data_IF_403404262709
#
_entry.id   IF_403404262709
#
_cell.length_a   1.000
_cell.length_b   1.000
_cell.length_c   1.000
_cell.angle_alpha   90.00
_cell.angle_beta   90.00
_cell.angle_gamma   90.00
#
_symmetry.space_group_name_H-M   'P 1'
#
loop_
_entity.id
_entity.type
_entity.pdbx_description
1 polymer ?
#
# COMPACT_ATOMS: atom_id res chain seq x y z
N UNK A 1 22.31 -7.57 -2.14
CA UNK A 1 21.96 -8.12 -0.61
C UNK A 1 20.19 -7.35 -0.95
N UNK A 2 19.57 -8.60 -0.26
CA UNK A 2 17.83 -7.92 -0.15
C UNK A 2 18.08 -7.51 1.11
N UNK A 3 16.41 -6.77 1.25
CA UNK A 3 16.37 -6.24 2.94
C UNK A 3 16.32 -7.10 3.80
N UNK A 4 16.41 -8.59 3.92
CA UNK A 4 17.04 -9.36 5.04
C UNK A 4 18.05 -10.30 5.44
N UNK A 5 18.50 -9.56 5.05
CA UNK A 5 20.22 -9.30 5.18
C UNK A 5 20.58 -8.86 6.77
N UNK A 6 21.27 -9.25 7.56
CA UNK A 6 21.50 -8.35 8.66
C UNK A 6 22.24 -7.31 8.42
N UNK A 7 23.15 -7.12 7.46
CA UNK A 7 23.62 -5.84 7.28
C UNK A 7 23.00 -4.65 6.75
N UNK A 8 21.92 -4.86 5.90
CA UNK A 8 21.11 -4.06 5.13
C UNK A 8 19.81 -3.57 6.55
N UNK A 9 19.37 -4.76 7.30
CA UNK A 9 18.67 -4.50 8.42
C UNK A 9 19.19 -3.33 9.21
N UNK A 10 20.57 -3.80 9.61
CA UNK A 10 21.18 -2.88 10.25
C UNK A 10 21.45 -1.39 9.70
N UNK A 11 21.68 -1.26 8.92
CA UNK A 11 21.96 -0.26 7.82
C UNK A 11 20.35 1.26 8.30
N UNK A 12 19.19 0.05 7.67
CA UNK A 12 18.13 1.34 7.88
C UNK A 12 18.25 1.42 9.61
N UNK A 13 18.29 0.62 10.26
CA UNK A 13 18.19 0.92 12.09
C UNK A 13 19.38 2.23 12.40
N UNK A 14 20.04 2.24 11.80
CA UNK A 14 21.30 3.71 11.73
C UNK A 14 20.93 4.42 11.09
N UNK A 15 20.10 4.43 10.10
CA UNK A 15 19.67 6.12 9.31
C UNK A 15 18.46 6.62 10.01
N UNK A 16 17.50 5.14 10.65
CA UNK A 16 16.41 5.65 11.52
C UNK A 16 16.96 6.22 12.47
N UNK A 17 17.65 5.98 13.41
CA UNK A 17 18.46 6.74 14.64
C UNK A 17 18.73 8.19 14.01
N UNK A 18 19.78 7.69 13.02
CA UNK A 18 20.50 9.28 13.02
C UNK A 18 19.44 10.13 12.19
N UNK A 19 18.83 10.00 11.51
CA UNK A 19 17.72 10.95 10.96
C UNK A 19 16.56 11.34 11.42
N UNK A 20 16.11 10.64 12.98
CA UNK A 20 14.85 10.57 13.54
C UNK A 20 13.48 9.76 12.66
N UNK A 21 13.83 9.28 11.59
CA UNK A 21 12.70 8.68 10.78
C UNK A 21 12.30 7.32 10.81
N UNK A 22 10.92 7.17 11.61
CA UNK A 22 10.91 6.44 11.70
C UNK A 22 10.34 4.93 11.32
N UNK A 23 10.77 3.32 10.93
CA UNK A 23 10.53 2.57 9.53
C UNK A 23 8.87 2.64 10.26
N UNK A 24 7.65 3.14 9.91
CA UNK A 24 6.45 2.85 9.93
C UNK A 24 5.80 1.07 9.29
N UNK A 25 6.16 0.81 8.24
CA UNK A 25 5.60 0.05 7.70
C UNK A 25 6.67 -1.04 6.39
N UNK A 26 6.62 -2.14 5.87
CA UNK A 26 7.18 -2.56 4.74
C UNK A 26 5.91 -3.51 4.37
N UNK A 27 6.63 -3.79 2.80
CA UNK A 27 5.81 -4.13 1.78
C UNK A 27 6.27 -5.10 1.17
N UNK A 28 6.00 -6.22 0.64
CA UNK A 28 6.80 -7.57 -0.43
C UNK A 28 6.62 -7.10 -1.27
N UNK A 29 7.19 -6.16 -2.13
CA UNK A 29 7.41 -5.65 -3.71
C UNK A 29 7.38 -7.20 -4.29
N UNK A 30 8.10 -7.65 -4.43
CA UNK A 30 8.44 -9.01 -4.91
C UNK A 30 7.68 -10.16 -5.15
N UNK A 31 6.35 -9.41 -4.20
CA UNK A 31 4.87 -10.61 -4.34
C UNK A 31 4.52 -10.13 -5.89
N UNK A 32 4.89 -9.23 -6.74
CA UNK A 32 4.12 -9.07 -7.89
C UNK A 32 4.97 -9.57 -9.21
N UNK A 33 5.50 -10.48 -8.67
CA UNK A 33 6.48 -11.62 -9.60
C UNK A 33 5.67 -13.33 -9.24
N UNK A 34 5.60 -13.04 -7.88
CA UNK A 34 4.79 -14.35 -7.36
C UNK A 34 3.34 -14.28 -6.78
N UNK A 35 2.44 -15.53 -7.00
CA UNK A 35 1.39 -15.40 -6.60
C UNK A 35 1.03 -16.14 -5.59
N UNK A 36 0.56 -15.19 -4.30
CA UNK A 36 -0.16 -16.74 -3.47
C UNK A 36 -1.36 -17.02 -3.78
N UNK A 37 -1.99 -16.57 -4.48
CA UNK A 37 -3.37 -16.48 -5.27
C UNK A 37 -3.66 -17.47 -6.33
N UNK A 38 -2.34 -18.36 -6.67
CA UNK A 38 -1.88 -19.84 -7.32
C UNK A 38 -2.91 -20.74 -6.98
N UNK A 39 -2.88 -22.14 -7.90
CA UNK A 39 -3.28 -23.28 -6.86
C UNK A 39 -2.10 -23.21 -5.91
N UNK A 40 -2.83 -24.28 -4.94
CA UNK A 40 -1.81 -24.71 -3.73
C UNK A 40 -0.95 -25.60 -4.06
N UNK A 41 0.49 -25.58 -3.95
CA UNK A 41 1.38 -26.24 -3.96
C UNK A 41 1.89 -25.79 -5.38
N UNK A 42 1.89 -25.01 -6.10
CA UNK A 42 2.60 -24.30 -7.12
C UNK A 42 3.99 -23.32 -6.40
N UNK A 43 5.20 -23.98 -7.23
CA UNK A 43 5.93 -23.11 -6.32
C UNK A 43 6.43 -21.89 -6.73
N UNK A 44 5.10 -20.80 -7.34
CA UNK A 44 5.02 -19.30 -7.61
C UNK A 44 4.43 -19.34 -6.04
N UNK A 45 3.58 -19.65 -6.06
CA UNK A 45 2.25 -19.90 -4.12
C UNK A 45 3.99 -20.05 -3.25
N UNK A 46 4.03 -21.21 -3.01
CA UNK A 46 5.09 -20.91 -2.19
C UNK A 46 5.66 -20.01 -1.65
N UNK A 47 6.80 -19.85 -2.92
CA UNK A 47 7.77 -18.62 -2.55
C UNK A 47 6.98 -16.86 -2.52
N UNK A 48 6.05 -16.73 -2.84
CA UNK A 48 4.82 -15.82 -2.59
C UNK A 48 4.51 -15.38 -1.21
N UNK A 49 4.59 -16.92 -0.45
CA UNK A 49 3.82 -17.07 1.14
C UNK A 49 5.37 -17.05 1.92
N UNK A 50 6.27 -17.18 1.35
CA UNK A 50 7.31 -17.22 2.49
C UNK A 50 8.09 -15.83 2.33
N UNK A 51 7.52 -14.81 1.44
CA UNK A 51 8.42 -13.58 0.99
C UNK A 51 7.26 -12.99 1.86
N UNK A 52 5.99 -13.07 2.19
CA UNK A 52 4.80 -12.39 3.16
C UNK A 52 5.22 -12.86 4.55
N UNK A 53 5.36 -14.29 4.62
CA UNK A 53 6.08 -14.62 6.32
C UNK A 53 7.05 -13.99 6.51
N UNK A 54 8.24 -13.78 5.55
CA UNK A 54 9.46 -12.91 5.84
C UNK A 54 8.71 -11.72 6.31
N UNK A 55 8.42 -11.11 5.40
CA UNK A 55 8.06 -9.26 5.76
C UNK A 55 7.62 -9.13 7.07
N UNK A 56 6.35 -10.24 7.29
CA UNK A 56 5.92 -10.05 8.76
C UNK A 56 6.96 -9.84 10.12
N UNK A 57 7.92 -10.89 9.53
CA UNK A 57 8.67 -11.16 10.89
C UNK A 57 9.77 -10.06 11.05
N UNK A 58 9.96 -9.46 9.63
CA UNK A 58 11.01 -8.15 9.29
C UNK A 58 10.03 -6.81 9.88
N UNK A 59 8.66 -6.60 10.02
CA UNK A 59 8.44 -5.95 10.77
C UNK A 59 8.02 -5.47 11.89
N UNK A 60 7.96 -6.91 12.82
CA UNK A 60 8.52 -7.32 13.75
C UNK A 60 9.98 -6.82 14.46
N UNK A 61 10.56 -7.28 13.80
CA UNK A 61 12.06 -6.74 14.02
C UNK A 61 12.52 -5.27 13.83
N UNK A 62 11.73 -4.35 13.24
CA UNK A 62 11.83 -2.96 12.67
C UNK A 62 10.63 -2.39 13.84
N UNK A 63 9.92 -2.73 14.45
CA UNK A 63 8.90 -2.23 15.81
C UNK A 63 8.03 -1.80 14.51
N UNK A 64 7.45 -2.18 13.20
CA UNK A 64 6.33 -1.65 12.47
C UNK A 64 4.97 -2.15 13.25
N UNK A 65 3.63 -0.84 12.75
CA UNK A 65 2.59 -1.01 13.40
C UNK A 65 1.46 -1.67 12.36
N UNK A 66 2.41 -1.82 11.13
CA UNK A 66 1.34 -2.56 10.06
C UNK A 66 2.68 -2.89 8.90
N UNK A 67 1.75 -3.68 8.11
CA UNK A 67 2.78 -4.24 6.91
C UNK A 67 1.71 -3.96 5.43
N UNK A 68 1.75 -3.79 4.31
CA UNK A 68 1.35 -3.28 3.30
C UNK A 68 0.87 -5.03 2.85
N UNK A 69 0.14 -5.24 2.20
CA UNK A 69 -0.21 -6.58 1.03
C UNK A 69 -0.54 -5.91 -0.10
N UNK A 70 0.35 -6.33 -1.11
CA UNK A 70 -0.34 -5.96 -2.18
C UNK A 70 -1.07 -7.49 -2.90
N UNK A 71 -2.64 -6.74 -2.94
CA UNK A 71 -3.48 -7.56 -3.58
C UNK A 71 -4.04 -7.15 -5.40
N UNK A 72 -3.13 -6.93 -5.99
CA UNK A 72 -3.25 -6.65 -6.99
C UNK A 72 -2.30 -6.85 -8.19
N UNK A 73 -2.44 -6.74 -9.38
CA UNK A 73 -1.30 -7.51 -10.28
C UNK A 73 -1.73 -9.22 -10.48
N UNK A 74 -0.49 -9.47 -10.27
CA UNK A 74 -0.51 -11.12 -10.48
C UNK A 74 -1.39 -11.86 -9.09
N UNK A 75 -1.42 -10.71 -8.09
CA UNK A 75 -2.28 -11.36 -6.47
C UNK A 75 -3.85 -10.96 -6.82
N UNK A 76 -4.33 -10.06 -7.81
CA UNK A 76 -5.66 -9.65 -8.09
C UNK A 76 -6.38 -10.87 -7.67
N UNK A 77 -7.66 -10.43 -6.90
CA UNK A 77 -8.76 -11.31 -7.37
C UNK A 77 -9.65 -10.98 -8.93
N UNK A 78 -9.56 -11.78 -9.44
CA UNK A 78 -10.36 -12.09 -10.48
C UNK A 78 -11.23 -13.04 -10.92
N UNK A 79 -11.75 -14.19 -9.90
CA UNK A 79 -12.37 -14.74 -10.18
C UNK A 79 -12.75 -15.41 -8.71
N UNK A 80 -14.17 -16.00 -8.53
CA UNK A 80 -14.21 -17.35 -7.17
C UNK A 80 -13.28 -17.81 -6.92
N UNK A 81 -12.36 -18.72 -7.31
CA UNK A 81 -11.23 -19.95 -6.78
C UNK A 81 -9.94 -18.62 -6.18
N UNK A 82 -9.84 -17.66 -6.98
CA UNK A 82 -9.08 -16.50 -6.75
C UNK A 82 -8.82 -15.97 -5.37
N UNK A 83 -10.99 -15.35 -5.31
CA UNK A 83 -11.04 -14.91 -4.22
C UNK A 83 -10.85 -15.77 -2.59
N UNK A 84 -11.33 -17.17 -3.26
CA UNK A 84 -11.21 -17.71 -1.80
C UNK A 84 -9.86 -18.19 -0.95
N UNK A 85 -8.73 -18.14 -2.37
CA UNK A 85 -7.35 -18.32 -2.14
C UNK A 85 -6.66 -17.15 -1.33
N UNK A 86 -7.22 -15.82 -1.80
CA UNK A 86 -6.99 -15.04 -1.34
C UNK A 86 -7.49 -14.47 -0.06
N UNK A 87 -8.46 -15.08 0.20
CA UNK A 87 -9.31 -14.71 1.76
C UNK A 87 -8.63 -15.37 2.53
N UNK A 88 -8.03 -16.92 2.50
CA UNK A 88 -7.37 -17.90 2.91
C UNK A 88 -5.85 -17.34 3.51
N UNK A 89 -5.23 -16.79 2.59
CA UNK A 89 -3.71 -16.24 2.69
C UNK A 89 -3.90 -15.12 3.59
N UNK A 90 -5.09 -14.75 3.03
CA UNK A 90 -5.11 -12.83 3.88
C UNK A 90 -5.27 -13.17 5.61
N UNK A 91 -6.07 -14.11 5.47
CA UNK A 91 -6.51 -14.68 7.27
C UNK A 91 -4.81 -15.13 7.85
N UNK A 92 -4.43 -16.09 7.40
CA UNK A 92 -3.49 -16.53 7.51
C UNK A 92 -2.32 -15.71 7.91
N UNK A 93 -1.72 -14.68 6.99
CA UNK A 93 -0.69 -13.86 6.87
C UNK A 93 -1.43 -12.45 8.54
N UNK A 94 -2.64 -11.87 8.32
CA UNK A 94 -2.83 -11.20 9.15
C UNK A 94 -3.33 -12.28 10.53
N UNK A 95 -2.93 -13.15 10.91
CA UNK A 95 -3.27 -13.79 12.30
C UNK A 95 -1.99 -13.95 12.87
N UNK A 96 -0.92 -14.25 12.16
CA UNK A 96 0.67 -14.00 12.13
C UNK A 96 0.99 -12.83 12.60
N UNK A 97 0.63 -11.66 11.67
CA UNK A 97 0.84 -10.03 12.11
C UNK A 97 -0.04 -10.15 13.05
N UNK A 98 -0.63 -10.04 13.24
CA UNK A 98 -2.00 -9.64 14.71
C UNK A 98 -1.01 -10.40 15.95
N UNK A 99 -0.26 -11.60 16.08
CA UNK A 99 0.76 -12.04 17.28
C UNK A 99 1.42 -11.44 17.68
N UNK A 100 1.62 -10.28 16.33
CA UNK A 100 2.94 -9.28 17.13
C UNK A 100 2.54 -7.93 17.23
N UNK A 101 0.94 -7.25 17.13
CA UNK A 101 0.07 -6.34 17.38
C UNK A 101 0.24 -5.80 16.33
N UNK A 102 0.75 -6.27 14.58
CA UNK A 102 0.72 -5.63 13.56
C UNK A 102 -0.38 -6.07 12.63
N UNK A 103 -0.55 -4.63 12.13
CA UNK A 103 -2.19 -4.56 11.61
C UNK A 103 -1.59 -5.38 9.94
N UNK A 104 -2.62 -5.71 9.02
CA UNK A 104 -2.66 -5.87 7.90
C UNK A 104 -3.17 -4.52 6.88
N UNK A 105 -2.63 -3.77 5.94
CA UNK A 105 -3.52 -3.30 5.06
C UNK A 105 -3.03 -3.80 3.69
N UNK A 106 -4.39 -4.31 3.08
CA UNK A 106 -4.66 -4.72 2.12
C UNK A 106 -4.65 -3.27 0.94
N UNK A 107 -3.78 -3.16 -0.15
CA UNK A 107 -3.47 -2.53 -1.26
C UNK A 107 -4.46 -3.30 -2.35
N UNK A 108 -5.84 -2.83 -2.82
CA UNK A 108 -6.59 -3.70 -3.58
C UNK A 108 -7.17 -2.75 -4.70
N UNK A 109 -7.83 -3.27 -6.05
CA UNK A 109 -8.04 -2.92 -6.74
C UNK A 109 -9.44 -3.61 -6.86
N UNK A 110 -10.22 -3.35 -5.70
CA UNK A 110 -12.19 -3.90 -6.39
C UNK A 110 -12.78 -2.92 -5.57
N UNK A 111 -14.05 -3.51 -6.16
CA UNK A 111 -15.10 -2.52 -5.99
C UNK A 111 -15.30 -2.56 -4.28
N UNK A 112 -16.28 -1.29 -4.10
CA UNK A 112 -16.44 -1.23 -2.37
C UNK A 112 -17.11 -2.43 -1.98
N UNK A 113 -18.31 -3.42 -2.83
CA UNK A 113 -18.82 -4.34 -2.30
C UNK A 113 -17.92 -5.75 -2.19
N UNK A 114 -16.88 -6.18 -3.07
CA UNK A 114 -15.97 -6.50 -3.06
C UNK A 114 -15.13 -6.36 -2.03
N UNK A 115 -14.56 -5.42 -1.65
CA UNK A 115 -13.86 -5.15 -0.40
C UNK A 115 -14.66 -5.59 0.75
N UNK A 116 -15.91 -5.14 0.87
CA UNK A 116 -16.68 -5.95 2.26
C UNK A 116 -16.42 -6.95 2.26
N UNK A 117 -17.16 -7.57 1.22
CA UNK A 117 -17.01 -9.10 0.77
C UNK A 117 -16.01 -10.04 1.66
N UNK A 118 -14.90 -9.52 0.82
CA UNK A 118 -13.36 -10.09 1.33
C UNK A 118 -13.00 -10.12 2.56
N UNK A 119 -13.18 -8.64 3.60
CA UNK A 119 -13.41 -8.42 4.72
C UNK A 119 -13.87 -9.69 5.66
N UNK A 120 -15.28 -9.97 5.11
CA UNK A 120 -16.17 -10.86 5.73
C UNK A 120 -15.54 -11.58 6.15
N UNK A 121 -15.22 -12.50 4.74
CA UNK A 121 -14.41 -13.37 4.59
C UNK A 121 -13.09 -14.15 4.81
N UNK A 122 -12.44 -12.76 5.42
CA UNK A 122 -11.10 -13.30 6.23
C UNK A 122 -11.49 -12.70 7.78
N UNK A 123 -12.48 -12.01 8.22
CA UNK A 123 -12.77 -12.43 9.59
C UNK A 123 -11.74 -11.50 10.50
N UNK A 124 -10.97 -11.01 10.26
CA UNK A 124 -9.74 -10.75 11.19
C UNK A 124 -10.02 -9.19 11.34
N UNK A 125 -10.29 -8.32 11.98
CA UNK A 125 -10.18 -6.77 12.75
C UNK A 125 -9.18 -5.95 12.33
N UNK A 126 -8.01 -6.93 12.73
CA UNK A 126 -6.59 -5.90 12.13
C UNK A 126 -6.56 -5.85 10.91
N UNK A 127 -7.14 -6.41 9.94
CA UNK A 127 -6.95 -6.35 8.37
C UNK A 127 -7.56 -5.03 7.71
N UNK A 128 -7.27 -3.97 7.13
CA UNK A 128 -7.32 -2.64 6.77
C UNK A 128 -7.23 -3.02 5.33
N UNK A 129 -7.98 -1.46 5.08
CA UNK A 129 -7.58 -1.01 3.43
C UNK A 129 -6.07 -0.01 3.34
N UNK A 130 -5.44 -0.38 2.65
CA UNK A 130 -4.38 0.69 2.49
C UNK A 130 -5.39 0.63 1.19
N UNK A 131 -5.30 2.35 1.35
CA UNK A 131 -6.30 3.34 0.20
C UNK A 131 -4.80 4.19 -0.55
N UNK A 132 -5.41 3.80 -2.22
CA UNK A 132 -4.72 4.43 -3.20
C UNK A 132 -5.17 5.52 -3.67
N UNK A 133 -4.80 6.71 -3.96
CA UNK A 133 -5.52 7.96 -4.57
C UNK A 133 -5.35 7.87 -6.59
N UNK A 134 -4.83 6.52 -6.82
CA UNK A 134 -4.98 6.74 -8.23
C UNK A 134 -5.51 5.82 -8.94
N UNK A 135 -4.81 4.07 -8.20
CA UNK A 135 -5.16 2.86 -9.06
C UNK A 135 -6.43 2.60 -9.59
N UNK A 136 -7.10 2.99 -9.27
CA UNK A 136 -8.73 3.07 -9.62
C UNK A 136 -9.33 3.57 -10.85
N UNK A 137 -8.88 4.82 -10.62
CA UNK A 137 -9.03 5.88 -11.30
C UNK A 137 -8.35 5.38 -12.54
N UNK A 138 -7.19 5.09 -12.62
CA UNK A 138 -6.42 4.03 -14.13
C UNK A 138 -6.64 3.16 -14.32
N UNK A 139 -7.46 2.10 -13.23
CA UNK A 139 -8.16 0.96 -13.93
C UNK A 139 -9.54 1.36 -14.70
N UNK A 140 -10.40 1.74 -14.10
CA UNK A 140 -11.85 1.70 -14.31
C UNK A 140 -12.25 3.38 -14.38
N UNK A 141 -11.84 4.45 -13.76
CA UNK A 141 -11.77 5.94 -14.00
C UNK A 141 -12.88 6.14 -12.66
N UNK A 142 -12.61 5.17 -11.66
CA UNK A 142 -13.17 5.22 -10.20
C UNK A 142 -13.26 6.70 -9.43
N UNK A 143 -13.96 7.26 -9.32
CA UNK A 143 -13.78 8.79 -8.35
C UNK A 143 -13.26 7.99 -6.75
N UNK A 144 -12.08 8.87 -6.84
CA UNK A 144 -11.03 8.24 -5.68
C UNK A 144 -11.46 8.91 -4.09
N UNK A 145 -12.08 9.85 -4.42
CA UNK A 145 -12.57 10.78 -3.67
C UNK A 145 -14.06 9.77 -3.21
N UNK A 146 -14.45 9.47 -3.86
CA UNK A 146 -16.49 8.45 -3.25
C UNK A 146 -15.37 7.45 -3.06
N UNK A 147 -14.57 7.07 -3.56
CA UNK A 147 -14.12 5.32 -3.01
C UNK A 147 -13.72 5.46 -1.51
N UNK A 148 -12.71 6.49 -1.21
CA UNK A 148 -12.17 6.65 0.13
C UNK A 148 -13.48 6.78 0.95
N UNK A 149 -14.02 7.62 0.89
CA UNK A 149 -15.50 8.14 1.16
C UNK A 149 -16.48 6.81 2.25
N UNK A 150 -16.73 6.16 1.26
CA UNK A 150 -17.18 4.59 1.05
C UNK A 150 -16.41 3.50 1.96
N UNK A 151 -15.65 3.62 2.21
CA UNK A 151 -14.61 3.10 2.77
C UNK A 151 -13.71 3.56 4.06
N UNK A 152 -14.02 4.75 4.63
CA UNK A 152 -13.49 5.46 5.79
C UNK A 152 -13.00 4.85 6.73
N UNK A 153 -13.92 4.05 7.56
CA UNK A 153 -14.32 3.07 8.15
C UNK A 153 -13.13 2.24 8.72
N UNK A 154 -12.79 1.58 7.48
CA UNK A 154 -11.70 0.56 7.12
C UNK A 154 -10.54 0.49 6.85
N UNK A 155 -9.94 2.14 6.08
CA UNK A 155 -8.52 2.45 5.80
C UNK A 155 -7.54 2.76 7.24
N UNK A 156 -6.59 1.66 7.03
CA UNK A 156 -5.21 1.83 7.75
C UNK A 156 -4.21 2.46 7.27
N UNK A 157 -3.67 2.93 5.96
CA UNK A 157 -2.77 3.76 5.19
C UNK A 157 -3.39 4.33 4.62
N UNK A 158 -2.75 5.42 3.20
CA UNK A 158 -2.78 5.83 2.24
C UNK A 158 -1.70 6.20 1.33
N UNK A 159 -1.54 5.85 0.58
CA UNK A 159 -0.97 6.70 -0.88
C UNK A 159 -1.29 7.54 -1.44
N UNK A 160 -0.41 8.68 -1.67
CA UNK A 160 -1.13 10.48 -2.25
C UNK A 160 -0.18 9.78 -3.47
N UNK A 161 -0.41 9.39 -4.60
CA UNK A 161 0.22 10.12 -6.02
C UNK A 161 -0.59 10.17 -7.16
N UNK A 162 -0.26 10.87 -7.53
CA UNK A 162 -1.10 11.57 -9.26
C UNK A 162 0.06 11.14 -10.40
N UNK A 163 -0.92 11.15 -11.44
CA UNK A 163 -0.01 11.22 -12.92
C UNK A 163 -1.68 11.36 -13.96
N UNK A 164 -1.08 11.52 -15.27
CA UNK A 164 -1.90 12.26 -16.62
C UNK A 164 -2.29 10.68 -17.09
N UNK A 165 -3.18 10.52 -17.22
CA UNK A 165 -4.23 9.62 -17.97
C UNK A 165 -3.51 8.32 -17.39
N UNK A 166 -2.61 7.40 -18.21
CA UNK A 166 -2.90 6.04 -17.80
C UNK A 166 -1.19 5.73 -16.91
N UNK A 167 -0.62 7.00 -16.59
CA UNK A 167 0.78 7.14 -16.14
C UNK A 167 0.26 7.29 -14.64
N UNK A 168 0.71 5.74 -13.69
CA UNK A 168 0.73 5.84 -12.28
C UNK A 168 1.90 6.97 -11.49
N UNK A 169 1.85 7.37 -10.88
CA UNK A 169 2.65 7.82 -9.74
C UNK A 169 3.54 8.93 -10.91
N UNK A 170 3.25 9.53 -12.38
CA UNK A 170 3.89 10.03 -13.02
C UNK A 170 4.06 11.74 -12.69
N UNK A 171 3.37 12.42 -11.83
CA UNK A 171 2.99 13.89 -11.73
C UNK A 171 3.45 14.25 -10.51
N UNK A 172 3.75 15.54 -10.09
CA UNK A 172 3.92 15.77 -8.96
C UNK A 172 2.46 16.02 -8.51
N UNK A 173 2.08 15.67 -6.74
CA UNK A 173 0.63 15.58 -6.47
C UNK A 173 0.07 17.17 -6.59
N UNK A 174 -1.01 17.20 -7.49
CA UNK A 174 -1.87 17.89 -7.79
C UNK A 174 -1.64 18.23 -9.30
N UNK A 175 -0.58 18.04 -9.94
CA UNK A 175 -0.48 18.73 -11.40
C UNK A 175 -0.84 17.16 -12.51
N UNK A 176 -1.45 16.04 -12.02
CA UNK A 176 -2.23 15.00 -12.65
C UNK A 176 -3.73 15.50 -12.88
N UNK A 177 -4.49 13.90 -13.23
CA UNK A 177 -5.53 14.38 -13.79
C UNK A 177 -6.96 13.28 -12.56
N UNK A 178 -5.97 12.22 -11.46
CA UNK A 178 -6.59 11.98 -10.71
C UNK A 178 -7.86 12.32 -9.67
N UNK A 179 -7.53 13.54 -9.49
CA UNK A 179 -8.17 14.62 -8.81
C UNK A 179 -8.01 14.07 -6.84
N UNK A 180 -6.15 14.37 -6.80
CA UNK A 180 -5.67 14.30 -5.57
C UNK A 180 -6.70 15.34 -4.48
N UNK A 181 -6.70 17.06 -5.00
CA UNK A 181 -7.09 17.74 -4.04
C UNK A 181 -8.57 17.22 -3.86
N UNK A 182 -9.55 16.56 -4.59
CA UNK A 182 -10.93 16.07 -4.05
C UNK A 182 -10.87 14.64 -3.43
N UNK A 183 -9.97 13.95 -3.41
CA UNK A 183 -9.63 12.75 -2.66
C UNK A 183 -8.81 13.52 -1.18
N UNK A 184 -8.05 14.38 -1.17
CA UNK A 184 -7.19 14.55 0.57
C UNK A 184 -8.55 15.47 0.66
N UNK A 185 -9.45 16.02 -0.15
CA UNK A 185 -10.54 16.84 0.73
C UNK A 185 -11.68 15.38 1.66
N UNK A 186 -11.86 14.74 0.86
CA UNK A 186 -12.64 13.45 1.03
C UNK A 186 -12.34 13.15 3.02
N UNK A 187 -10.98 13.17 2.48
CA UNK A 187 -9.50 11.94 3.65
C UNK A 187 -9.70 13.12 4.85
N UNK A 188 -9.60 14.63 4.70
CA UNK A 188 -9.70 15.17 5.86
C UNK A 188 -11.80 15.36 6.70
N UNK A 189 -12.21 15.32 5.61
CA UNK A 189 -13.95 15.27 5.98
C UNK A 189 -14.30 13.93 6.60
N UNK A 190 -13.92 12.84 6.33
CA UNK A 190 -13.79 11.54 7.23
C UNK A 190 -13.36 11.72 8.68
N UNK A 191 -12.23 13.03 8.88
CA UNK A 191 -11.62 12.99 10.36
C UNK A 191 -10.29 11.76 10.53
N UNK A 192 -9.84 11.28 9.19
CA UNK A 192 -9.15 10.08 8.74
C UNK A 192 -7.82 10.45 10.00
N UNK A 193 -6.72 10.06 10.61
CA UNK A 193 -5.66 10.51 11.35
C UNK A 193 -4.46 9.36 11.34
N UNK A 194 -5.06 8.18 10.56
CA UNK A 194 -3.48 7.51 10.19
C UNK A 194 -2.29 8.13 8.62
N UNK A 195 -1.67 6.87 8.79
CA UNK A 195 -0.51 7.40 7.86
C UNK A 195 -0.83 7.62 6.48
N UNK A 196 -0.44 8.71 5.98
CA UNK A 196 -0.40 9.05 4.65
C UNK A 196 1.53 8.74 4.10
N UNK A 197 1.16 8.33 2.79
CA UNK A 197 2.69 8.37 2.32
C UNK A 197 2.75 8.70 0.78
N UNK A 198 3.71 9.18 0.38
CA UNK A 198 3.62 9.36 -1.02
C UNK A 198 4.56 8.90 -1.51
N UNK A 199 3.60 8.31 -3.02
CA UNK A 199 4.08 7.22 -3.60
C UNK A 199 4.19 7.95 -4.90
N UNK A 200 5.59 8.75 -5.41
CA UNK A 200 5.77 8.91 -6.57
C UNK A 200 6.91 8.92 -7.52
N UNK A 201 6.80 8.50 -8.37
CA UNK A 201 8.06 8.40 -9.94
C UNK A 201 8.70 9.20 -10.09
N UNK A 202 10.06 9.58 -9.66
CA UNK A 202 9.91 10.62 -9.81
C UNK A 202 11.21 10.80 -11.09
N UNK A 203 11.65 9.57 -11.82
CA UNK A 203 12.30 9.37 -12.86
C UNK A 203 11.34 9.32 -14.28
N UNK A 204 10.03 9.23 -13.81
CA UNK A 204 8.97 8.85 -15.49
C UNK A 204 8.64 10.12 -15.96
N UNK A 205 8.83 10.14 -17.50
CA UNK A 205 9.16 11.60 -18.26
C UNK A 205 8.53 12.39 -18.31
N UNK A 206 7.04 11.77 -17.56
CA UNK A 206 6.37 14.02 -16.91
C UNK A 206 6.91 14.36 -15.91
N UNK A 207 7.82 13.75 -14.88
CA UNK A 207 8.51 14.83 -14.14
C UNK A 207 10.06 14.67 -14.11
N UNK A 208 10.78 13.68 -14.50
CA UNK A 208 11.82 13.59 -15.44
C UNK A 208 12.81 15.16 -15.60
N UNK A 209 13.77 15.06 -15.51
CA UNK A 209 14.75 16.56 -15.45
C UNK A 209 14.10 17.70 -15.03
N UNK A 210 12.83 17.77 -14.22
CA UNK A 210 12.42 19.39 -13.53
C UNK A 210 13.22 19.18 -12.38
N UNK A 211 14.25 18.72 -11.78
CA UNK A 211 14.57 18.73 -10.70
C UNK A 211 15.53 17.20 -9.99
N UNK A 212 15.68 16.84 -8.59
CA UNK A 212 16.81 15.88 -8.25
C UNK A 212 15.39 15.38 -7.18
N UNK A 213 15.20 13.86 -7.24
CA UNK A 213 14.24 13.44 -6.95
C UNK A 213 14.01 13.78 -5.19
N UNK A 214 14.76 14.16 -4.48
CA UNK A 214 14.61 14.98 -2.93
C UNK A 214 14.47 16.18 -3.18
N UNK A 215 14.26 16.88 -4.22
CA UNK A 215 13.83 18.41 -4.41
C UNK A 215 12.40 18.26 -4.87
N UNK A 216 11.70 17.39 -5.69
CA UNK A 216 10.56 16.53 -6.26
C UNK A 216 9.97 15.98 -5.08
N UNK A 217 10.37 15.64 -4.27
CA UNK A 217 9.83 14.98 -3.10
C UNK A 217 9.56 15.78 -1.72
N UNK A 218 10.51 17.38 -1.48
CA UNK A 218 10.26 18.59 -0.77
C UNK A 218 9.21 18.94 -1.43
N UNK A 219 8.69 18.89 -2.65
CA UNK A 219 7.78 19.65 -3.34
C UNK A 219 6.34 19.02 -2.83
N UNK A 220 6.16 17.60 -3.29
CA UNK A 220 5.22 17.29 -2.67
C UNK A 220 4.83 16.94 -1.07
N UNK A 221 6.04 16.64 -0.15
CA UNK A 221 5.61 17.01 1.41
C UNK A 221 5.37 18.66 1.63
N UNK A 222 5.54 19.29 1.07
CA UNK A 222 5.65 20.70 1.49
C UNK A 222 3.90 21.14 0.63
N UNK A 223 3.56 20.61 -0.19
CA UNK A 223 1.72 20.46 -0.57
C UNK A 223 1.14 19.50 0.08
N UNK A 224 1.34 18.45 1.15
CA UNK A 224 0.54 17.62 1.82
C UNK A 224 0.22 18.75 3.36
N UNK A 225 1.87 18.93 4.18
CA UNK A 225 1.75 19.80 4.73
C UNK A 225 0.71 20.79 4.59
N UNK A 226 0.82 21.71 3.86
CA UNK A 226 -0.39 22.72 3.16
C UNK A 226 -2.11 22.32 3.16
N UNK A 227 -2.40 20.87 3.23
CA UNK A 227 -3.55 20.36 2.72
C UNK A 227 -3.70 20.30 4.14
N UNK A 228 -2.90 18.85 5.42
CA UNK A 228 -3.56 18.54 5.63
C UNK A 228 -2.85 18.98 7.56
N UNK A 229 -2.25 19.65 7.33
CA UNK A 229 -1.98 20.38 8.58
C UNK A 229 -2.71 21.97 8.93
#
# INVERSE_FOLDING_TARGET
QGLGSPAVIEAYRQGSAEYGVDICSLSPQFVDQYSFTMPQGAEEERIAAELVDRTIDLCGEFGCKSFLLPVLGKNGICDGPSFHRAAAYIKRFSEKAAERGIETHLEINQSVEQVHNLLDAVDNPMVKIFFDSQNLYVYDGTSMARYFTALAGLIGGVHLKDGVGPMLSGSLLGEGTSGVFRTARAILDSGYKGGRIIESVYDKASVCGRGAPEELLAKDAALLHRVFD
#
